data_IF_624108804443
#
_entry.id   IF_624108804443
#
_cell.length_a   1.000
_cell.length_b   1.000
_cell.length_c   1.000
_cell.angle_alpha   90.00
_cell.angle_beta   90.00
_cell.angle_gamma   90.00
#
_symmetry.space_group_name_H-M   'P 1'
#
loop_
_entity.id
_entity.type
_entity.pdbx_description
1 polymer ?
#
# COMPACT_ATOMS: atom_id res chain seq x y z
N UNK A 1 -24.33 2.01 2.99
CA UNK A 1 -22.62 2.35 3.18
C UNK A 1 -21.97 1.34 3.70
N UNK A 2 -20.74 0.23 3.10
CA UNK A 2 -19.99 -0.44 3.62
C UNK A 2 -19.21 0.24 5.24
N UNK A 3 -18.95 -0.79 6.24
CA UNK A 3 -19.08 0.49 7.38
C UNK A 3 -17.34 0.00 7.01
N UNK A 4 -16.39 -1.18 6.19
CA UNK A 4 -15.43 -1.53 6.39
C UNK A 4 -14.19 -0.09 6.51
N UNK A 5 -13.08 -0.29 7.04
CA UNK A 5 -12.21 0.60 6.93
C UNK A 5 -11.55 1.07 5.34
N UNK A 6 -11.42 2.50 5.00
CA UNK A 6 -11.20 2.68 3.86
C UNK A 6 -9.74 3.75 3.83
N UNK A 7 -9.31 3.74 2.58
CA UNK A 7 -7.39 4.55 2.61
C UNK A 7 -7.86 6.24 3.92
N UNK A 8 -8.25 6.40 4.32
CA UNK A 8 -8.49 7.56 5.47
C UNK A 8 -9.05 6.90 6.62
N UNK A 9 -9.28 5.64 6.77
CA UNK A 9 -9.65 5.29 8.77
C UNK A 9 -8.23 5.50 9.51
N UNK A 10 -8.80 5.97 10.75
CA UNK A 10 -7.74 6.63 11.49
C UNK A 10 -8.34 6.32 12.61
N UNK A 11 -7.65 5.25 13.75
CA UNK A 11 -7.83 4.90 15.19
C UNK A 11 -7.54 6.20 15.81
N UNK A 12 -6.49 7.49 16.15
CA UNK A 12 -5.86 7.99 16.63
C UNK A 12 -5.14 8.99 15.71
N UNK A 13 -6.12 10.27 16.16
CA UNK A 13 -5.46 11.71 15.19
C UNK A 13 -3.87 11.97 15.39
N UNK A 14 -3.50 11.11 16.70
CA UNK A 14 -1.80 11.19 16.41
C UNK A 14 -1.06 10.37 15.69
N UNK A 15 -1.64 9.58 14.94
CA UNK A 15 -0.81 8.94 14.13
C UNK A 15 -1.02 9.48 13.03
N UNK A 16 -1.70 10.12 11.84
CA UNK A 16 -1.50 11.51 11.48
C UNK A 16 -0.84 12.37 11.67
N UNK A 17 -0.87 12.46 12.52
CA UNK A 17 0.39 13.60 13.05
C UNK A 17 2.07 13.31 12.84
N UNK A 18 2.17 12.42 13.71
CA UNK A 18 3.09 11.29 13.21
C UNK A 18 3.63 10.91 12.21
N UNK A 19 2.82 10.54 11.01
CA UNK A 19 3.16 10.58 9.82
C UNK A 19 3.45 11.73 8.45
N UNK A 20 3.01 12.59 8.80
CA UNK A 20 2.82 13.76 8.56
C UNK A 20 4.10 14.48 8.61
N UNK A 21 4.60 14.58 10.19
CA UNK A 21 6.03 14.85 10.65
C UNK A 21 7.32 14.17 9.76
N UNK A 22 6.89 13.04 9.89
CA UNK A 22 8.25 11.68 9.27
C UNK A 22 8.05 12.00 7.79
N UNK A 23 7.22 12.11 7.15
CA UNK A 23 7.09 12.42 5.87
C UNK A 23 7.74 13.73 5.40
N UNK A 24 7.46 14.70 6.24
CA UNK A 24 8.42 16.17 5.92
C UNK A 24 9.45 16.03 6.43
N UNK A 25 9.64 15.29 7.24
CA UNK A 25 11.14 15.36 7.53
C UNK A 25 12.32 14.19 6.56
N UNK A 26 11.36 13.56 5.90
CA UNK A 26 11.96 12.95 5.21
C UNK A 26 12.00 13.13 3.57
N UNK A 27 11.07 14.19 3.38
CA UNK A 27 11.05 15.28 2.43
C UNK A 27 10.23 14.18 1.19
N UNK A 28 9.47 13.53 1.68
CA UNK A 28 8.64 12.68 0.64
C UNK A 28 7.78 13.32 -0.10
N UNK A 29 7.27 12.55 -1.34
CA UNK A 29 6.18 13.85 -2.34
C UNK A 29 5.88 12.14 -2.69
N UNK A 30 4.24 12.64 -2.65
CA UNK A 30 2.98 11.43 -2.60
C UNK A 30 3.27 11.15 -3.84
N UNK A 31 3.14 9.56 -4.09
CA UNK A 31 2.97 9.66 -5.34
C UNK A 31 1.79 8.69 -5.68
N UNK A 32 0.75 8.57 -4.78
CA UNK A 32 -0.59 7.79 -4.44
C UNK A 32 -1.04 8.87 -3.32
N UNK A 33 -2.77 8.83 -3.61
CA UNK A 33 -3.64 9.48 -2.86
C UNK A 33 -4.90 8.49 -2.24
N UNK A 34 -5.98 9.14 -1.81
CA UNK A 34 -6.90 7.93 -1.40
C UNK A 34 -7.69 7.91 -2.38
N UNK A 35 -7.85 8.64 -3.27
CA UNK A 35 -8.74 7.78 -4.19
C UNK A 35 -8.07 6.68 -5.12
N UNK A 36 -7.24 6.25 -5.38
CA UNK A 36 -6.30 5.17 -5.75
C UNK A 36 -5.81 4.13 -4.59
N UNK A 37 -5.83 4.39 -3.68
CA UNK A 37 -5.74 3.92 -2.12
C UNK A 37 -7.39 2.67 -2.28
N UNK A 38 -8.24 3.85 -2.13
CA UNK A 38 -9.86 3.06 -2.00
C UNK A 38 -10.24 2.14 -3.11
N UNK A 39 -9.87 2.66 -4.97
CA UNK A 39 -10.24 1.79 -5.80
C UNK A 39 -9.34 0.60 -5.82
N UNK A 40 -8.09 0.64 -4.99
CA UNK A 40 -7.61 -0.93 -5.04
C UNK A 40 -7.47 -1.37 -3.78
N UNK A 41 -8.29 -1.18 -2.94
CA UNK A 41 -8.72 -2.00 -1.66
C UNK A 41 -10.30 -2.64 -2.26
N UNK A 42 -10.92 -1.01 -2.50
CA UNK A 42 -12.38 -1.84 -3.44
C UNK A 42 -12.26 -3.11 -4.33
N UNK A 43 -11.45 -3.31 -4.99
CA UNK A 43 -11.21 -3.90 -6.11
C UNK A 43 -10.56 -5.47 -5.68
N UNK A 44 -9.14 -5.40 -4.36
CA UNK A 44 -8.82 -6.57 -3.92
C UNK A 44 -10.09 -7.52 -3.18
N UNK A 45 -10.38 -6.25 -2.26
CA UNK A 45 -12.31 -7.16 -1.59
C UNK A 45 -13.00 -7.54 -2.37
N UNK A 46 -13.21 -7.53 -3.77
CA UNK A 46 -13.86 -7.90 -4.76
C UNK A 46 -13.55 -9.64 -4.91
N UNK A 47 -12.49 -9.80 -4.95
CA UNK A 47 -11.33 -11.25 -5.36
C UNK A 47 -11.71 -12.07 -5.05
N UNK A 48 -12.34 -13.15 -5.27
CA UNK A 48 -12.56 -14.39 -4.62
C UNK A 48 -11.51 -14.89 -4.07
N UNK A 49 -10.26 -14.33 -4.37
CA UNK A 49 -8.65 -14.96 -3.61
C UNK A 49 -8.30 -14.02 -3.89
N UNK A 50 -7.85 -13.25 -3.02
CA UNK A 50 -7.19 -11.78 -2.77
C UNK A 50 -5.92 -11.72 -3.06
N UNK A 51 -4.90 -11.50 -3.73
CA UNK A 51 -3.25 -12.15 -3.46
C UNK A 51 -2.55 -11.24 -2.18
N UNK A 52 -2.08 -12.03 -2.34
CA UNK A 52 -1.21 -11.78 -0.39
C UNK A 52 -0.44 -10.29 -0.86
N UNK A 53 0.20 -9.39 0.56
CA UNK A 53 0.33 -8.26 0.34
C UNK A 53 1.45 -7.95 1.33
N UNK A 54 2.30 -7.07 1.37
CA UNK A 54 3.27 -6.69 3.06
C UNK A 54 3.82 -5.14 2.52
N UNK A 55 3.66 -4.35 3.56
CA UNK A 55 3.71 -2.56 3.00
C UNK A 55 4.90 -2.48 4.43
N UNK A 56 5.66 -1.03 3.71
CA UNK A 56 6.19 -0.63 3.94
C UNK A 56 5.84 1.06 4.26
N UNK A 57 5.85 1.21 6.23
CA UNK A 57 4.94 2.46 6.19
C UNK A 57 6.13 3.49 6.22
N UNK A 58 6.26 4.72 6.58
CA UNK A 58 6.98 5.97 6.42
C UNK A 58 7.77 5.92 7.69
N UNK A 59 7.54 5.38 8.99
CA UNK A 59 8.13 5.26 10.29
C UNK A 59 9.91 4.15 10.09
N UNK A 60 9.59 3.31 8.73
CA UNK A 60 10.44 2.15 8.44
C UNK A 60 10.19 0.71 8.58
N UNK A 61 8.89 0.83 9.20
CA UNK A 61 8.56 -1.02 9.80
C UNK A 61 8.10 -1.12 8.22
N UNK A 62 8.68 -2.62 7.98
CA UNK A 62 8.20 -3.42 6.82
C UNK A 62 7.14 -4.66 7.38
N UNK A 63 5.90 -5.07 6.95
CA UNK A 63 5.26 -5.43 7.46
C UNK A 63 5.59 -7.42 7.11
N UNK A 64 5.33 -8.39 7.63
CA UNK A 64 5.04 -9.30 7.09
C UNK A 64 4.51 -9.83 5.57
N UNK A 65 4.06 -10.79 4.94
CA UNK A 65 3.15 -10.79 4.20
C UNK A 65 1.76 -11.22 4.70
N UNK A 66 0.62 -10.76 4.38
CA UNK A 66 -0.23 -10.79 5.17
C UNK A 66 -1.70 -11.17 3.77
N UNK A 67 -2.57 -11.97 3.35
CA UNK A 67 -3.67 -11.56 2.81
C UNK A 67 -5.19 -11.29 3.04
N UNK A 68 -4.78 -10.46 4.17
CA UNK A 68 -6.28 -10.05 4.69
C UNK A 68 -6.65 -8.42 4.28
N UNK A 69 -7.56 -8.09 3.34
CA UNK A 69 -7.63 -6.57 3.00
C UNK A 69 -8.96 -6.28 3.47
N UNK A 70 -9.48 -6.55 4.67
CA UNK A 70 -10.21 -5.65 5.25
C UNK A 70 -10.05 -4.73 6.42
N UNK A 71 -9.08 -5.67 7.15
CA UNK A 71 -8.60 -5.16 8.77
C UNK A 71 -7.53 -4.89 8.64
N UNK A 72 -6.11 -5.59 8.36
CA UNK A 72 -4.89 -5.76 8.29
C UNK A 72 -3.83 -4.42 7.34
N UNK A 73 -4.64 -3.96 6.58
CA UNK A 73 -3.78 -2.81 6.04
C UNK A 73 -3.49 -1.61 6.89
N UNK A 74 -2.63 -1.29 7.01
CA UNK A 74 -1.71 -0.08 7.89
C UNK A 74 -2.69 1.29 7.89
N UNK A 75 -3.78 1.31 7.47
CA UNK A 75 -4.47 2.30 8.23
C UNK A 75 -4.22 3.45 9.19
N UNK A 76 -4.17 4.83 8.67
CA UNK A 76 -4.28 5.59 7.14
C UNK A 76 -3.33 5.22 6.41
N UNK A 77 -3.72 4.77 4.74
CA UNK A 77 -2.70 4.49 3.72
C UNK A 77 -1.65 5.57 3.66
N UNK A 78 -1.94 7.21 4.30
CA UNK A 78 -1.25 7.79 4.07
C UNK A 78 0.64 7.68 4.82
N UNK A 79 0.41 7.13 5.33
CA UNK A 79 1.36 6.30 6.07
C UNK A 79 2.39 5.37 5.35
N UNK A 80 1.68 4.96 4.00
CA UNK A 80 2.30 3.57 3.07
C UNK A 80 3.73 4.31 2.13
N UNK A 81 4.65 4.07 2.53
CA UNK A 81 5.73 4.20 1.56
C UNK A 81 5.92 3.72 0.31
N UNK A 82 5.44 2.02 0.33
CA UNK A 82 5.35 0.99 -0.82
C UNK A 82 4.56 0.24 0.14
N UNK A 83 3.57 -0.56 -1.11
CA UNK A 83 2.95 -1.73 -1.19
C UNK A 83 3.65 -2.92 -2.17
N UNK A 84 4.13 -4.02 -1.62
CA UNK A 84 4.49 -5.20 -2.42
C UNK A 84 3.21 -6.08 -2.28
N UNK A 85 2.87 -6.48 -3.52
CA UNK A 85 1.40 -7.25 -4.19
C UNK A 85 2.23 -8.61 -4.66
N UNK A 86 1.18 -9.64 -4.33
CA UNK A 86 1.82 -11.38 -5.71
C UNK A 86 1.36 -11.00 -6.74
N UNK A 87 2.10 -10.95 -7.63
CA UNK A 87 2.35 -10.65 -8.83
C UNK A 87 1.27 -11.70 -9.52
N UNK A 88 0.11 -10.89 -10.36
CA UNK A 88 -1.00 -11.71 -11.32
C UNK A 88 -1.56 -10.60 -12.32
N UNK A 89 -1.65 -11.18 -13.39
CA UNK A 89 -2.53 -10.50 -14.41
C UNK A 89 -3.37 -9.59 -13.63
N UNK A 90 -4.40 -10.12 -13.06
CA UNK A 90 -5.22 -9.16 -12.45
C UNK A 90 -4.79 -8.13 -11.75
N UNK A 91 -4.22 -8.16 -11.01
CA UNK A 91 -3.35 -7.01 -10.21
C UNK A 91 -3.09 -6.40 -10.86
N UNK A 92 -1.59 -6.80 -12.12
CA UNK A 92 -0.75 -6.09 -12.85
C UNK A 92 -1.95 -4.75 -13.90
N UNK A 93 -3.01 -5.54 -14.53
CA UNK A 93 -3.93 -4.89 -15.11
C UNK A 93 -4.56 -3.91 -14.39
N UNK A 94 -4.99 -4.02 -12.83
CA UNK A 94 -5.19 -3.27 -11.79
C UNK A 94 -4.88 -1.70 -11.96
N UNK A 95 -3.65 -2.27 -11.40
CA UNK A 95 -2.44 -1.50 -10.67
C UNK A 95 -2.74 -0.33 -11.74
N UNK A 96 -2.25 -0.30 -13.23
CA UNK A 96 -1.94 0.57 -14.32
C UNK A 96 -3.19 1.21 -14.84
N UNK A 97 -4.63 0.63 -14.86
CA UNK A 97 -5.94 1.26 -14.83
C UNK A 97 -5.92 2.45 -13.87
N UNK A 98 -5.63 2.14 -12.48
CA UNK A 98 -5.88 3.03 -11.24
C UNK A 98 -4.80 4.07 -11.78
N UNK A 99 -3.84 4.00 -12.29
CA UNK A 99 -2.37 4.83 -12.86
C UNK A 99 -1.49 4.85 -11.58
N UNK A 100 -1.55 3.82 -10.53
CA UNK A 100 -0.69 3.89 -9.95
C UNK A 100 1.23 4.04 -10.48
N UNK A 101 2.31 4.32 -9.92
CA UNK A 101 3.21 4.45 -10.43
C UNK A 101 3.28 3.35 -9.54
N UNK A 102 4.09 1.81 -10.45
CA UNK A 102 4.99 0.53 -9.79
C UNK A 102 5.74 0.13 -10.48
N UNK A 103 6.50 -0.82 -9.84
CA UNK A 103 7.22 -1.55 -10.78
C UNK A 103 7.43 -3.39 -10.16
N UNK A 104 8.16 -4.00 -11.11
CA UNK A 104 7.74 -5.52 -11.19
C UNK A 104 8.98 -6.76 -11.04
N UNK A 105 8.69 -7.12 -10.02
CA UNK A 105 9.99 -8.76 -10.08
C UNK A 105 9.07 -9.73 -10.63
N UNK A 106 9.65 -11.04 -10.83
CA UNK A 106 9.51 -12.39 -10.89
C UNK A 106 7.69 -12.69 -10.55
N UNK A 107 7.70 -11.86 -8.73
CA UNK A 107 6.51 -12.27 -8.25
C UNK A 107 5.69 -11.51 -7.72
N UNK A 108 6.59 -10.13 -8.17
CA UNK A 108 5.41 -9.17 -6.68
C UNK A 108 5.42 -7.49 -7.72
N UNK A 109 4.04 -7.24 -7.57
CA UNK A 109 3.93 -5.78 -8.27
C UNK A 109 4.37 -4.86 -6.89
N UNK A 110 5.18 -3.93 -6.82
CA UNK A 110 5.58 -2.86 -5.95
C UNK A 110 4.77 -1.58 -6.47
N UNK A 111 3.59 -1.33 -5.72
CA UNK A 111 3.05 -0.02 -5.76
C UNK A 111 3.63 1.09 -4.80
N UNK A 112 4.05 2.30 -5.47
CA UNK A 112 4.72 3.32 -4.89
C UNK A 112 3.82 4.26 -4.18
N UNK A 113 3.79 4.72 -2.33
CA UNK A 113 3.18 5.62 -1.90
C UNK A 113 3.82 7.07 -1.83
N UNK A 114 4.94 6.94 -2.19
CA UNK A 114 5.88 8.28 -1.98
C UNK A 114 7.24 7.75 -2.89
N UNK A 115 7.71 9.05 -3.39
CA UNK A 115 9.03 9.74 -3.65
C UNK A 115 10.05 10.11 -3.14
N UNK A 116 11.44 10.07 -3.22
CA UNK A 116 11.80 9.17 -3.77
C UNK A 116 11.63 7.79 -3.62
N UNK A 117 11.67 6.66 -4.43
CA UNK A 117 11.11 5.23 -4.51
C UNK A 117 12.32 4.78 -3.76
N UNK A 118 11.73 3.87 -2.79
CA UNK A 118 12.50 2.80 -1.44
C UNK A 118 12.75 1.43 -1.91
N UNK A 119 14.05 1.22 -2.93
CA UNK A 119 14.27 -0.18 -2.84
C UNK A 119 14.58 -1.58 -1.84
N UNK A 120 14.22 -0.71 -0.25
CA UNK A 120 14.55 -1.35 0.79
C UNK A 120 13.34 -3.08 0.57
N UNK A 121 14.25 -4.14 0.91
CA UNK A 121 13.86 -5.35 0.57
C UNK A 121 12.43 -6.13 -0.66
N UNK A 122 12.79 -5.26 -1.96
CA UNK A 122 12.27 -4.90 -2.97
C UNK A 122 12.74 -6.47 -3.61
N UNK A 123 11.46 -7.24 -4.41
CA UNK A 123 11.91 -8.60 -4.59
C UNK A 123 12.49 -9.71 -4.02
N UNK A 124 12.46 -9.24 -2.78
CA UNK A 124 12.23 -10.71 -1.77
C UNK A 124 11.21 -11.51 -2.13
N UNK A 125 11.24 -12.86 -1.89
CA UNK A 125 10.27 -13.57 -2.52
C UNK A 125 9.67 -14.14 -0.98
N UNK A 126 7.94 -14.50 -0.89
CA UNK A 126 7.04 -15.22 0.02
C UNK A 126 8.03 -16.82 0.44
N UNK A 127 8.64 -16.63 1.68
CA UNK A 127 8.97 -17.64 2.42
C UNK A 127 8.09 -18.23 3.07
#
# INVERSE_FOLDING_TARGET
MSLLPMADAVSDEKDVKVAKRIIAEKQLVGAANNTKWNELISEMRELPNPPCYRTKVVNGYISGWDSEWYYHLPFPLLNVEWIDIELTETVLTLVRKIGFEFETTKSTIRVWGYFPKCYESFGEEYT
#
